data_IF_596356559212
#
_entry.id   IF_596356559212
#
_cell.length_a   1.000
_cell.length_b   1.000
_cell.length_c   1.000
_cell.angle_alpha   90.00
_cell.angle_beta   90.00
_cell.angle_gamma   90.00
#
_symmetry.space_group_name_H-M   'P 1'
#
loop_
_entity.id
_entity.type
_entity.pdbx_description
1 polymer ?
#
# COMPACT_ATOMS: atom_id res chain seq x y z
N UNK A 1 -5.00 -3.30 -1.50
CA UNK A 1 -4.23 -4.54 -2.08
C UNK A 1 -4.71 -4.75 -3.38
N UNK A 2 -3.80 -4.91 -4.87
CA UNK A 2 -4.28 -4.80 -6.01
C UNK A 2 -4.45 -6.29 -6.47
N UNK A 3 -5.64 -6.58 -7.20
CA UNK A 3 -5.34 -7.87 -7.97
C UNK A 3 -5.68 -8.13 -9.37
N UNK A 4 -4.82 -8.55 -10.32
CA UNK A 4 -4.38 -8.58 -11.70
C UNK A 4 -4.98 -10.19 -12.10
N UNK A 5 -6.33 -9.64 -12.79
CA UNK A 5 -7.01 -10.70 -13.11
C UNK A 5 -7.16 -10.86 -15.29
N UNK A 6 -6.85 -12.56 -15.63
CA UNK A 6 -6.78 -12.71 -16.59
C UNK A 6 -8.52 -12.94 -16.79
N UNK A 7 -8.95 -12.17 -17.59
CA UNK A 7 -11.01 -12.96 -18.33
C UNK A 7 -10.42 -14.45 -19.31
N UNK A 8 -11.35 -15.26 -18.19
CA UNK A 8 -11.85 -16.45 -19.09
C UNK A 8 -13.17 -16.54 -19.53
N UNK A 9 -13.57 -17.55 -20.74
CA UNK A 9 -14.72 -17.65 -21.17
C UNK A 9 -15.54 -18.25 -19.45
N UNK A 10 -14.89 -19.57 -18.89
CA UNK A 10 -15.93 -19.86 -17.56
C UNK A 10 -15.59 -19.45 -16.33
N UNK A 11 -14.17 -19.19 -15.99
CA UNK A 11 -13.70 -18.35 -15.03
C UNK A 11 -12.92 -17.72 -15.40
N UNK A 12 -12.46 -16.59 -14.28
CA UNK A 12 -10.81 -15.47 -14.38
C UNK A 12 -9.74 -16.12 -13.88
N UNK A 13 -8.80 -16.44 -14.59
CA UNK A 13 -7.76 -16.48 -13.69
C UNK A 13 -6.94 -15.70 -13.22
N UNK A 14 -6.50 -15.71 -11.68
CA UNK A 14 -5.79 -14.78 -10.62
C UNK A 14 -4.33 -15.05 -11.61
N UNK A 15 -3.82 -13.57 -12.05
CA UNK A 15 -2.49 -13.81 -12.56
C UNK A 15 -1.37 -13.52 -11.61
N UNK A 16 -1.86 -12.41 -10.48
CA UNK A 16 -1.45 -12.60 -9.16
C UNK A 16 -1.82 -10.73 -8.77
N UNK A 17 -1.01 -10.83 -7.35
CA UNK A 17 -1.28 -9.34 -6.37
C UNK A 17 -0.20 -8.46 -6.18
N UNK A 18 -0.48 -7.91 -5.59
CA UNK A 18 0.05 -6.30 -5.03
C UNK A 18 -0.39 -5.93 -3.96
N UNK A 19 0.42 -5.75 -2.21
CA UNK A 19 0.18 -5.28 -1.48
C UNK A 19 1.01 -3.81 -1.15
N UNK A 20 -0.47 -2.94 -1.38
CA UNK A 20 -0.40 -1.42 -1.01
C UNK A 20 -0.51 -0.94 0.29
N UNK A 21 0.20 -1.43 1.14
CA UNK A 21 -0.33 -0.51 2.49
C UNK A 21 -1.12 1.06 2.17
N UNK A 22 -1.58 0.88 3.23
CA UNK A 22 -2.69 2.35 2.95
C UNK A 22 -1.72 3.41 3.40
N UNK A 23 -0.76 3.13 4.84
CA UNK A 23 0.17 3.61 5.25
C UNK A 23 1.11 4.83 4.46
N UNK A 24 1.42 3.99 3.12
CA UNK A 24 2.40 4.59 1.83
C UNK A 24 1.51 5.34 0.62
N UNK A 25 0.17 5.35 1.17
CA UNK A 25 -0.64 5.95 0.03
C UNK A 25 -0.46 7.68 1.15
N UNK A 26 -0.18 8.67 -0.18
CA UNK A 26 -0.32 9.94 0.03
C UNK A 26 -1.62 11.11 -0.49
N UNK A 27 -1.57 11.58 0.18
CA UNK A 27 -2.95 12.86 0.05
C UNK A 27 -2.69 13.86 -1.11
N UNK A 28 -3.81 13.60 -1.98
CA UNK A 28 -3.39 14.84 -2.82
C UNK A 28 -4.52 14.99 -4.05
N UNK A 29 -4.78 16.61 -4.24
CA UNK A 29 -5.71 16.89 -4.87
C UNK A 29 -5.97 16.92 -6.31
N UNK A 30 -4.94 16.22 -6.83
CA UNK A 30 -4.55 16.17 -8.64
C UNK A 30 -3.61 15.33 -8.72
N UNK A 31 -4.26 14.50 -9.93
CA UNK A 31 -3.73 13.15 -10.60
C UNK A 31 -2.19 13.21 -10.76
N UNK A 32 -1.49 11.89 -9.82
CA UNK A 32 0.06 11.72 -10.15
C UNK A 32 0.51 10.94 -11.78
N UNK A 33 1.68 10.70 -11.67
CA UNK A 33 1.92 10.61 -12.78
C UNK A 33 2.37 8.57 -12.47
N UNK A 34 1.85 8.33 -11.31
CA UNK A 34 1.09 6.79 -10.98
C UNK A 34 2.84 6.45 -10.72
N UNK A 35 2.98 5.02 -10.16
CA UNK A 35 3.71 4.10 -9.79
C UNK A 35 3.64 3.12 -10.80
N UNK A 36 4.88 2.09 -11.08
CA UNK A 36 5.01 1.14 -11.71
C UNK A 36 4.81 -0.18 -10.30
N UNK A 37 4.18 -1.20 -10.41
CA UNK A 37 3.78 -1.74 -9.48
C UNK A 37 4.06 -3.33 -9.73
N UNK A 38 4.75 -3.79 -9.37
CA UNK A 38 5.09 -5.63 -9.08
C UNK A 38 4.11 -5.99 -9.25
N UNK A 39 3.50 -7.03 -9.82
CA UNK A 39 2.55 -8.14 -9.57
C UNK A 39 3.70 -9.80 -9.25
N UNK A 40 3.18 -10.42 -8.09
CA UNK A 40 3.75 -11.56 -7.47
C UNK A 40 2.35 -12.15 -7.06
N UNK A 41 3.30 -13.53 -6.93
CA UNK A 41 1.95 -14.71 -6.99
C UNK A 41 1.13 -14.92 -5.32
N UNK A 42 2.33 -14.64 -4.59
CA UNK A 42 0.96 -14.83 -3.16
C UNK A 42 1.49 -13.70 -2.10
N UNK A 43 0.57 -13.91 -1.27
CA UNK A 43 0.56 -12.65 -0.40
C UNK A 43 1.76 -13.52 0.72
N UNK A 44 2.14 -12.46 1.79
CA UNK A 44 2.81 -12.64 2.42
C UNK A 44 2.39 -12.76 3.66
N UNK A 45 1.71 -13.04 4.66
CA UNK A 45 1.11 -12.77 5.77
C UNK A 45 1.88 -12.87 7.43
N UNK A 46 2.10 -12.72 8.59
CA UNK A 46 2.61 -12.73 9.39
C UNK A 46 1.06 -12.57 10.78
N UNK A 47 1.27 -12.80 11.78
CA UNK A 47 -0.05 -13.07 12.51
C UNK A 47 -1.30 -12.95 12.33
N UNK A 48 -1.84 -13.71 11.11
CA UNK A 48 -3.12 -13.48 10.49
C UNK A 48 -3.38 -12.30 9.58
N UNK A 49 -2.09 -11.04 9.39
CA UNK A 49 -2.30 -9.83 8.75
C UNK A 49 -1.45 -9.61 7.50
N UNK A 50 -2.00 -9.06 6.54
CA UNK A 50 -0.92 -9.23 5.39
C UNK A 50 0.22 -8.23 5.22
N UNK A 51 1.14 -8.69 5.56
CA UNK A 51 2.34 -7.90 5.68
C UNK A 51 2.89 -7.48 4.12
N UNK A 52 2.93 -7.92 3.07
CA UNK A 52 3.11 -7.81 1.99
C UNK A 52 3.11 -9.49 0.84
N UNK A 53 3.90 -8.97 -0.57
CA UNK A 53 3.60 -10.02 -1.46
C UNK A 53 5.15 -10.58 -1.54
N UNK A 54 5.36 -11.77 -2.63
CA UNK A 54 6.11 -12.57 -3.16
C UNK A 54 6.02 -13.28 -4.13
N UNK A 55 7.50 -14.14 -4.71
CA UNK A 55 7.33 -14.57 -6.11
C UNK A 55 7.17 -13.57 -7.20
N UNK A 56 7.35 -12.71 -8.23
CA UNK A 56 7.34 -11.93 -8.75
C UNK A 56 6.88 -12.94 -10.12
N UNK A 57 5.88 -12.10 -10.42
CA UNK A 57 5.12 -12.74 -11.70
C UNK A 57 6.01 -12.50 -13.29
N UNK A 58 6.66 -11.39 -13.46
CA UNK A 58 6.84 -10.92 -14.62
C UNK A 58 5.92 -9.46 -15.26
N UNK A 59 4.76 -9.58 -14.62
CA UNK A 59 3.79 -8.68 -14.47
C UNK A 59 4.00 -7.13 -13.89
N UNK A 60 3.86 -5.81 -14.48
CA UNK A 60 3.80 -4.81 -14.19
C UNK A 60 2.87 -4.02 -13.99
N UNK A 61 1.90 -3.06 -13.21
CA UNK A 61 0.86 -2.24 -13.57
C UNK A 61 0.99 -0.68 -13.21
N UNK A 62 0.83 -0.10 -14.05
CA UNK A 62 1.14 1.33 -13.84
C UNK A 62 -0.10 1.83 -12.86
N UNK A 63 -0.65 1.94 -11.72
CA UNK A 63 -1.17 2.73 -10.75
C UNK A 63 -0.94 3.92 -9.83
N UNK A 64 -2.04 5.33 -9.99
CA UNK A 64 -1.89 6.25 -9.40
C UNK A 64 -2.36 5.92 -8.13
N UNK A 65 -2.44 6.28 -7.09
CA UNK A 65 -2.89 5.70 -5.95
C UNK A 65 -3.03 7.14 -5.03
N UNK A 66 -3.99 7.39 -4.51
CA UNK A 66 -4.22 8.46 -4.02
C UNK A 66 -5.27 8.82 -3.12
N UNK A 67 -5.10 9.67 -1.59
CA UNK A 67 -5.96 9.95 -1.03
C UNK A 67 -6.44 11.17 -1.02
N UNK A 68 -8.02 11.41 -1.31
CA UNK A 68 -8.20 12.77 -1.75
C UNK A 68 -8.72 13.77 -0.15
N UNK A 69 -8.42 15.31 -0.51
CA UNK A 69 -8.33 16.12 0.79
C UNK A 69 -9.67 15.84 1.46
N UNK A 70 -10.47 15.89 2.52
CA UNK A 70 -11.02 16.42 3.38
C UNK A 70 -11.79 18.01 2.62
N UNK A 71 -13.31 18.02 2.40
CA UNK A 71 -13.72 19.12 2.14
C UNK A 71 -13.42 20.39 3.19
N UNK A 72 -12.94 20.17 3.95
CA UNK A 72 -12.10 21.59 4.95
C UNK A 72 -10.99 21.68 4.89
N UNK A 73 -10.31 20.94 4.39
CA UNK A 73 -8.61 20.37 4.29
C UNK A 73 -8.03 20.97 3.35
N UNK A 74 -8.53 21.71 1.82
CA UNK A 74 -7.67 21.96 0.75
C UNK A 74 -6.81 23.01 1.15
N UNK A 75 -6.51 24.05 2.20
CA UNK A 75 -5.54 24.41 2.28
C UNK A 75 -4.08 23.57 2.29
N UNK A 76 -2.75 23.95 1.43
CA UNK A 76 -2.00 23.35 1.70
C UNK A 76 -1.30 23.37 3.08
N UNK A 77 -1.50 23.73 3.86
CA UNK A 77 -0.79 23.95 5.37
C UNK A 77 -1.69 22.17 6.20
N UNK A 78 -2.79 22.28 5.67
CA UNK A 78 -3.72 21.46 6.07
C UNK A 78 -3.30 20.06 5.60
N UNK A 79 -2.85 19.80 4.18
CA UNK A 79 -2.05 18.97 3.59
C UNK A 79 -0.94 18.12 4.25
N UNK A 80 0.01 19.04 4.47
CA UNK A 80 1.34 19.24 5.36
C UNK A 80 1.06 18.14 6.68
N UNK A 81 0.24 19.22 7.40
CA UNK A 81 -0.08 18.52 8.83
C UNK A 81 -0.95 17.27 8.86
N UNK A 82 -2.03 16.86 7.65
CA UNK A 82 -2.43 15.01 7.80
C UNK A 82 -1.24 14.71 7.37
N UNK A 83 -0.16 14.89 6.43
CA UNK A 83 0.93 14.09 6.13
C UNK A 83 1.55 13.87 7.15
N UNK A 84 2.25 14.57 7.58
CA UNK A 84 2.93 14.95 9.01
C UNK A 84 2.51 13.86 9.41
N UNK A 85 1.12 13.83 10.31
CA UNK A 85 0.63 12.84 11.04
C UNK A 85 0.41 11.34 10.75
N UNK A 86 0.20 10.85 9.40
CA UNK A 86 0.42 9.68 9.57
C UNK A 86 1.44 9.03 9.39
N UNK A 87 2.66 9.68 9.01
CA UNK A 87 3.88 9.91 8.79
C UNK A 87 4.68 9.34 10.48
N UNK A 88 4.09 10.26 11.18
CA UNK A 88 4.42 9.64 12.82
C UNK A 88 3.37 8.65 13.08
N UNK A 89 2.13 8.64 12.58
CA UNK A 89 0.97 7.08 13.36
C UNK A 89 1.97 6.01 12.08
N UNK A 90 2.53 5.61 11.19
CA UNK A 90 3.28 4.57 10.86
C UNK A 90 4.91 4.49 11.37
N UNK A 91 5.22 5.55 11.87
CA UNK A 91 6.63 5.23 12.56
C UNK A 91 6.47 4.80 13.93
N UNK A 92 5.60 4.72 14.55
CA UNK A 92 5.20 4.12 16.12
C UNK A 92 4.77 2.22 15.80
N UNK A 93 4.18 2.07 14.56
CA UNK A 93 3.68 0.69 14.22
C UNK A 93 5.22 0.25 13.92
N UNK A 94 6.14 0.23 12.96
CA UNK A 94 7.24 0.14 13.05
C UNK A 94 8.27 0.26 14.30
N UNK A 95 7.76 1.10 15.10
CA UNK A 95 8.92 0.95 16.72
C UNK A 95 8.36 -0.58 17.24
N UNK A 96 6.81 -0.33 17.62
CA UNK A 96 6.40 -1.48 17.87
C UNK A 96 6.64 -2.56 17.49
N UNK A 97 6.44 -3.16 15.82
CA UNK A 97 7.49 -4.35 15.74
C UNK A 97 8.82 -4.74 15.86
N UNK A 98 9.66 -3.93 16.16
CA UNK A 98 11.05 -4.09 16.72
C UNK A 98 11.03 -3.81 17.79
N UNK A 99 10.54 -3.81 18.53
CA UNK A 99 10.51 -3.76 20.12
C UNK A 99 10.47 -4.77 20.73
N UNK A 100 9.41 -5.77 19.88
CA UNK A 100 9.36 -7.35 20.56
C UNK A 100 10.46 -8.04 19.65
N UNK A 101 11.19 -7.56 18.94
CA UNK A 101 12.10 -8.78 18.00
C UNK A 101 13.88 -8.58 18.74
N UNK A 102 13.72 -7.55 19.79
CA UNK A 102 15.05 -7.02 19.91
C UNK A 102 14.91 -7.89 21.31
N UNK A 103 13.77 -8.55 22.20
CA UNK A 103 13.98 -9.03 23.59
C UNK A 103 13.94 -10.15 23.62
N UNK A 104 14.60 -11.36 22.64
CA UNK A 104 15.45 -12.36 22.67
C UNK A 104 16.54 -12.40 22.08
N UNK A 105 17.48 -12.33 22.48
CA UNK A 105 18.85 -12.61 22.56
C UNK A 105 19.79 -12.31 23.84
#
# INVERSE_FOLDING_TARGET
MIELWNKGVLWDKLIGVNYLPLTEIEYSAIPGTGKWLQIDQDLQTKNGETIGTRNPTGHVVLADVRFELPFDAQSSDAQQQIQARLHGLNQFDDEVDNDYLVRFF
#
